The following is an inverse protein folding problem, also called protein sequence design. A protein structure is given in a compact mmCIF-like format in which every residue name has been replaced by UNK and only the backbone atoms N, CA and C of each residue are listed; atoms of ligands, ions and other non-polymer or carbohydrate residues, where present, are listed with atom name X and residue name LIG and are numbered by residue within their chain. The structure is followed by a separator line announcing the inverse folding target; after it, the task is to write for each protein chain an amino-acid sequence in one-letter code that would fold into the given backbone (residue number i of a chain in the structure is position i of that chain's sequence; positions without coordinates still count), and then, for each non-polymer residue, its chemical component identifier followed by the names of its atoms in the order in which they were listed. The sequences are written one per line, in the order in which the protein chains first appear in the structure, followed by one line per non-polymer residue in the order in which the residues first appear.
data_IF_884454028596
#
_entry.id   IF_884454028596
#
_cell.length_a   1.000
_cell.length_b   1.000
_cell.length_c   1.000
_cell.angle_alpha   90.00
_cell.angle_beta   90.00
_cell.angle_gamma   90.00
#
_symmetry.space_group_name_H-M   'P 1'
#
loop_
_entity.id
_entity.type
_entity.pdbx_description
1 polymer ?
#
# COMPACT_ATOMS: atom_id res chain seq x y z
N UNK A 1 -4.06 4.58 19.94
CA UNK A 1 -3.15 5.39 20.03
C UNK A 1 -3.41 6.93 19.37
N UNK A 2 -2.42 7.87 19.40
CA UNK A 2 -2.72 8.83 19.14
C UNK A 2 -1.98 8.80 17.32
N UNK A 3 -2.14 8.64 16.94
CA UNK A 3 -1.54 8.88 15.82
C UNK A 3 -0.28 9.96 15.28
N UNK A 4 0.78 9.94 15.01
CA UNK A 4 1.54 11.12 15.26
C UNK A 4 1.42 11.67 13.95
N UNK A 5 1.48 13.15 13.84
CA UNK A 5 0.46 14.25 13.52
C UNK A 5 1.56 14.25 12.14
N UNK A 6 2.57 13.89 11.65
CA UNK A 6 3.53 13.90 10.80
C UNK A 6 2.66 12.79 9.59
N UNK A 7 2.07 11.94 10.03
CA UNK A 7 1.66 10.95 9.24
C UNK A 7 -0.04 10.69 9.39
N UNK A 8 -0.78 12.73 9.77
CA UNK A 8 -1.99 12.51 9.61
C UNK A 8 -2.32 12.90 7.95
N UNK A 9 -3.93 12.07 7.34
CA UNK A 9 -4.19 13.00 6.14
C UNK A 9 -4.04 13.58 5.47
N UNK A 10 -4.02 15.17 6.46
CA UNK A 10 -4.68 16.46 6.07
C UNK A 10 -2.81 17.05 5.88
N UNK A 11 -2.76 17.36 4.76
CA UNK A 11 -1.64 17.87 3.97
C UNK A 11 -1.01 18.81 4.49
N UNK A 12 -1.33 19.74 5.24
CA UNK A 12 -1.33 21.03 6.24
C UNK A 12 -0.70 20.99 7.81
N UNK A 13 -1.41 19.47 8.16
CA UNK A 13 -0.93 19.03 9.42
C UNK A 13 0.27 18.45 9.36
N UNK A 14 0.59 17.84 8.62
CA UNK A 14 1.90 17.18 8.01
C UNK A 14 3.29 17.76 7.78
N UNK A 15 2.54 19.18 6.88
CA UNK A 15 3.51 20.07 6.38
C UNK A 15 4.24 20.73 8.19
N UNK A 16 3.59 21.38 8.46
CA UNK A 16 3.59 22.39 10.02
C UNK A 16 4.15 21.29 10.68
N UNK A 17 3.73 20.02 11.08
CA UNK A 17 4.64 19.17 11.93
C UNK A 17 5.90 18.58 11.30
N UNK A 18 6.19 18.58 9.81
CA UNK A 18 7.31 18.56 9.48
C UNK A 18 8.19 19.33 9.63
N UNK A 19 7.74 21.03 9.58
CA UNK A 19 8.79 22.14 9.68
C UNK A 19 9.30 23.13 11.30
N UNK A 20 8.41 22.32 11.99
CA UNK A 20 8.28 21.94 13.50
C UNK A 20 9.90 21.15 14.02
N UNK A 21 10.07 19.91 13.00
CA UNK A 21 10.67 18.88 13.60
C UNK A 21 11.94 19.05 12.78
N UNK A 22 11.92 20.02 11.85
CA UNK A 22 13.26 20.31 11.07
C UNK A 22 13.49 21.87 11.84
N UNK A 23 13.30 22.21 12.64
CA UNK A 23 13.67 23.41 13.63
C UNK A 23 13.85 23.06 15.01
N UNK A 24 13.89 21.93 15.31
CA UNK A 24 13.81 21.32 16.40
C UNK A 24 14.82 20.19 16.68
N UNK A 25 14.73 19.30 15.87
CA UNK A 25 15.52 17.85 15.82
C UNK A 25 16.85 18.33 15.02
N UNK A 26 18.28 17.86 15.37
CA UNK A 26 19.70 17.34 14.82
C UNK A 26 19.38 16.43 14.01
N UNK A 27 20.26 16.33 12.97
CA UNK A 27 20.18 15.35 12.24
C UNK A 27 21.57 14.97 12.12
N UNK A 28 22.03 13.64 11.74
CA UNK A 28 23.42 13.13 11.40
C UNK A 28 23.57 13.71 10.05
N UNK A 29 24.83 13.81 9.62
CA UNK A 29 25.52 13.39 8.59
C UNK A 29 25.34 12.36 7.62
N UNK A 30 24.94 12.71 6.26
CA UNK A 30 24.67 11.60 5.68
C UNK A 30 25.55 10.79 5.18
N UNK A 31 25.19 9.51 5.38
CA UNK A 31 25.85 8.29 5.38
C UNK A 31 26.18 7.97 3.11
N UNK A 32 26.18 6.80 3.37
CA UNK A 32 26.42 6.31 2.13
C UNK A 32 25.17 5.83 1.59
N UNK A 33 24.50 4.94 2.46
CA UNK A 33 22.73 4.18 2.38
C UNK A 33 22.10 4.89 1.53
N UNK A 34 21.18 3.96 0.90
CA UNK A 34 20.20 4.97 -0.48
C UNK A 34 19.36 3.75 -0.05
N UNK A 35 17.69 4.52 -0.18
CA UNK A 35 16.44 3.91 0.31
C UNK A 35 15.67 4.37 -1.30
N UNK A 36 15.78 3.68 -2.29
CA UNK A 36 15.19 4.25 -3.78
C UNK A 36 13.81 3.74 -3.94
N UNK A 37 13.53 2.95 -2.43
CA UNK A 37 11.87 1.79 -3.22
C UNK A 37 11.34 2.04 -1.70
N UNK A 38 10.75 3.00 -1.36
CA UNK A 38 9.40 3.04 -0.06
C UNK A 38 8.16 3.32 -0.93
N UNK A 39 7.15 2.43 -0.17
CA UNK A 39 6.16 2.91 -0.17
C UNK A 39 5.79 3.80 0.92
N UNK A 40 4.44 4.80 0.28
CA UNK A 40 3.95 5.35 1.63
C UNK A 40 2.46 5.03 1.47
N UNK A 41 1.33 5.70 2.75
CA UNK A 41 0.28 5.69 2.89
C UNK A 41 -0.76 5.78 1.67
N UNK A 42 0.27 6.42 0.34
CA UNK A 42 -0.40 6.90 -0.97
C UNK A 42 -0.60 5.81 -1.55
N UNK A 43 -0.06 4.42 -1.19
CA UNK A 43 -0.27 3.13 -1.86
C UNK A 43 -0.20 1.93 -0.54
N UNK A 44 0.47 1.59 0.01
CA UNK A 44 0.47 1.16 1.53
C UNK A 44 1.72 0.93 2.06
N UNK A 45 1.91 1.27 3.17
CA UNK A 45 2.46 0.95 4.29
C UNK A 45 2.44 1.00 5.77
N UNK A 46 3.05 -0.32 5.85
CA UNK A 46 2.62 -1.02 6.86
C UNK A 46 2.82 -0.47 8.58
N UNK A 47 3.40 0.54 8.39
CA UNK A 47 3.80 1.58 9.56
C UNK A 47 2.71 3.27 9.59
N UNK A 48 2.34 3.02 8.31
CA UNK A 48 1.38 3.85 7.87
C UNK A 48 2.66 5.68 7.59
N UNK A 49 3.23 5.35 7.12
CA UNK A 49 4.08 6.46 6.91
C UNK A 49 3.41 7.66 5.54
N UNK A 50 3.32 8.91 6.03
CA UNK A 50 3.26 9.96 4.90
C UNK A 50 4.51 9.81 3.88
N UNK A 51 4.68 10.08 2.63
CA UNK A 51 6.07 10.90 2.44
C UNK A 51 7.11 12.02 2.94
N UNK A 52 6.37 12.52 3.82
CA UNK A 52 6.80 13.70 4.72
C UNK A 52 7.76 12.31 6.30
N UNK A 53 6.59 11.77 6.47
CA UNK A 53 7.05 10.84 7.88
C UNK A 53 8.34 10.36 7.31
N UNK A 54 7.90 9.31 6.07
CA UNK A 54 9.59 8.69 5.61
C UNK A 54 10.57 10.02 4.84
N UNK A 55 10.48 10.46 4.34
CA UNK A 55 11.75 11.78 4.47
C UNK A 55 12.53 12.30 5.99
N UNK A 56 11.46 12.38 6.18
CA UNK A 56 11.91 12.70 8.08
C UNK A 56 12.65 11.72 8.84
N UNK A 57 12.06 10.31 8.64
CA UNK A 57 13.32 9.01 9.12
C UNK A 57 14.24 8.79 8.14
N UNK A 58 14.41 8.67 6.53
CA UNK A 58 15.25 9.22 6.13
C UNK A 58 16.51 9.60 6.77
N UNK A 59 16.32 11.03 6.53
CA UNK A 59 16.84 11.69 7.34
C UNK A 59 17.71 11.66 8.64
N UNK A 60 16.85 11.13 9.85
CA UNK A 60 17.07 10.61 11.41
C UNK A 60 17.97 9.46 11.07
N UNK A 61 17.74 9.00 10.13
CA UNK A 61 18.93 7.80 9.74
C UNK A 61 20.56 7.65 8.71
N UNK A 62 19.97 9.33 8.80
CA UNK A 62 21.35 9.52 7.97
C UNK A 62 21.62 8.66 6.43
N UNK A 63 20.39 8.68 5.58
CA UNK A 63 20.46 8.49 4.32
C UNK A 63 21.35 9.35 3.34
N UNK A 64 21.51 9.39 2.74
CA UNK A 64 22.32 9.67 1.37
C UNK A 64 21.26 9.82 0.92
N UNK A 65 20.09 9.19 0.44
CA UNK A 65 19.12 9.34 -0.92
C UNK A 65 17.85 8.95 -0.09
N UNK A 66 17.04 9.23 0.01
CA UNK A 66 15.70 8.37 -0.12
C UNK A 66 14.46 8.40 -1.54
N UNK A 67 13.62 7.46 -1.87
CA UNK A 67 13.04 7.86 -2.84
C UNK A 67 11.79 6.79 -2.06
N UNK A 68 10.86 7.04 -3.13
CA UNK A 68 8.97 6.76 -2.46
C UNK A 68 8.85 6.54 -4.13
N UNK A 69 8.07 5.17 -3.99
CA UNK A 69 7.27 4.25 -5.49
C UNK A 69 6.37 3.89 -4.59
N UNK A 70 4.98 5.05 -5.20
CA UNK A 70 3.71 4.01 -4.94
C UNK A 70 3.62 3.48 -5.32
N UNK A 71 2.28 2.13 -5.44
CA UNK A 71 1.63 1.89 -6.03
C UNK A 71 0.27 2.16 -6.91
N UNK A 72 0.41 2.15 -8.35
CA UNK A 72 -0.40 2.85 -9.11
C UNK A 72 -1.14 4.30 -9.46
N UNK A 73 -0.03 5.23 -8.26
CA UNK A 73 0.14 6.38 -7.47
C UNK A 73 0.86 7.66 -8.02
N UNK A 74 1.09 8.64 -8.16
CA UNK A 74 1.87 9.92 -7.83
C UNK A 74 1.45 10.45 -6.80
N UNK A 75 0.59 10.48 -6.05
CA UNK A 75 -0.46 11.52 -5.44
C UNK A 75 0.62 11.79 -4.31
N UNK A 76 1.60 11.27 -3.70
CA UNK A 76 2.87 11.35 -2.48
C UNK A 76 4.38 12.12 -3.86
N UNK A 77 3.94 13.25 -4.37
CA UNK A 77 5.20 13.24 -5.26
C UNK A 77 5.57 14.88 -4.85
N UNK A 78 4.49 16.04 -4.89
CA UNK A 78 4.61 17.23 -4.43
C UNK A 78 4.81 17.58 -2.72
N UNK A 79 4.60 16.30 -2.29
CA UNK A 79 4.87 16.48 -0.52
C UNK A 79 6.08 15.94 -0.52
N UNK A 80 6.65 14.83 -1.29
CA UNK A 80 7.96 14.39 -0.82
C UNK A 80 8.63 14.90 -1.56
N UNK A 81 9.30 15.63 -2.57
CA UNK A 81 9.85 17.11 -3.10
C UNK A 81 10.05 18.29 -1.86
N UNK A 82 8.83 18.56 -1.95
CA UNK A 82 8.74 19.71 -0.24
C UNK A 82 9.41 19.33 0.65
N UNK A 83 9.07 17.63 1.36
CA UNK A 83 9.86 17.36 2.32
C UNK A 83 11.26 17.62 2.30
N UNK A 84 11.54 16.56 1.25
CA UNK A 84 13.18 16.47 0.85
C UNK A 84 14.12 17.37 0.41
N UNK A 85 13.13 18.64 0.07
CA UNK A 85 13.99 19.89 0.20
C UNK A 85 13.99 20.55 1.42
N UNK A 86 12.98 20.46 1.95
CA UNK A 86 13.01 20.90 4.07
C UNK A 86 14.13 20.60 4.72
N UNK A 87 14.50 19.19 4.46
CA UNK A 87 15.15 18.33 4.93
C UNK A 87 16.67 17.88 4.60
N UNK A 88 16.97 18.84 3.13
CA UNK A 88 18.21 18.87 2.38
C UNK A 88 18.40 17.63 2.25
N UNK A 89 17.78 16.53 1.63
CA UNK A 89 17.49 15.09 1.59
C UNK A 89 17.31 15.05 -0.23
N UNK A 90 18.65 14.09 -0.64
CA UNK A 90 18.73 13.79 -1.98
C UNK A 90 17.67 13.06 -2.26
N UNK A 91 16.47 13.02 -2.88
CA UNK A 91 15.34 12.24 -3.45
C UNK A 91 15.03 11.74 -4.80
N UNK A 92 14.07 11.06 -4.72
CA UNK A 92 13.73 10.40 -6.15
C UNK A 92 12.18 9.90 -5.60
N UNK A 93 11.39 10.41 -6.72
CA UNK A 93 9.83 9.77 -7.21
C UNK A 93 9.47 8.98 -8.26
N UNK A 94 9.17 7.61 -7.88
CA UNK A 94 8.48 6.50 -9.23
C UNK A 94 7.07 6.37 -8.71
N UNK A 95 7.03 5.54 -9.58
CA UNK A 95 5.53 4.89 -9.50
C UNK A 95 5.61 3.11 -9.95
N UNK A 96 5.16 2.04 -9.05
CA UNK A 96 5.27 0.80 -9.26
C UNK A 96 3.70 0.57 -9.86
N UNK A 97 3.56 -0.35 -10.50
CA UNK A 97 2.56 -1.15 -11.25
C UNK A 97 3.03 -2.50 -11.26
N UNK A 98 1.49 -3.40 -11.95
CA UNK A 98 1.65 -4.46 -12.56
C UNK A 98 0.90 -4.29 -13.39
N UNK A 99 2.30 -4.92 -14.71
CA UNK A 99 1.71 -4.81 -16.18
C UNK A 99 1.45 -6.27 -16.88
N UNK A 100 0.64 -6.49 -18.00
CA UNK A 100 0.92 -7.70 -18.40
C UNK A 100 1.74 -7.52 -19.80
N UNK A 101 2.82 -8.57 -19.65
CA UNK A 101 3.94 -8.39 -20.97
C UNK A 101 3.25 -9.89 -21.55
N UNK A 102 2.92 -9.54 -22.94
CA UNK A 102 2.60 -10.29 -23.96
C UNK A 102 3.42 -11.55 -24.10
N UNK A 103 4.83 -11.07 -24.48
CA UNK A 103 5.48 -12.21 -25.31
C UNK A 103 5.93 -12.91 -24.12
N UNK A 104 5.77 -12.90 -22.71
CA UNK A 104 6.03 -13.80 -21.23
C UNK A 104 4.48 -14.13 -20.90
N UNK A 105 3.56 -14.15 -21.72
CA UNK A 105 1.68 -14.49 -21.10
C UNK A 105 2.17 -15.95 -20.52
N UNK A 106 3.03 -16.98 -21.03
CA UNK A 106 3.08 -18.62 -20.19
C UNK A 106 4.39 -18.39 -19.49
N UNK A 107 4.55 -17.21 -18.86
CA UNK A 107 5.70 -17.39 -17.58
C UNK A 107 5.46 -16.52 -16.72
N UNK A 108 6.39 -16.89 -15.30
CA UNK A 108 6.56 -15.99 -14.39
C UNK A 108 7.34 -15.52 -14.41
N UNK A 109 7.30 -14.13 -14.29
CA UNK A 109 8.78 -13.24 -14.31
C UNK A 109 8.84 -12.74 -12.95
N UNK A 110 8.25 -11.88 -12.69
CA UNK A 110 8.35 -10.91 -10.77
C UNK A 110 7.20 -11.36 -10.06
N UNK A 111 5.99 -11.62 -10.96
CA UNK A 111 4.73 -11.09 -9.99
C UNK A 111 4.49 -13.03 -9.57
N UNK A 112 4.39 -13.63 -8.34
CA UNK A 112 4.59 -15.08 -7.87
C UNK A 112 3.53 -16.00 -8.45
N UNK A 113 3.67 -16.86 -9.11
CA UNK A 113 2.28 -17.46 -9.89
C UNK A 113 1.27 -17.07 -10.55
N UNK A 114 1.46 -15.54 -11.15
CA UNK A 114 0.98 -14.98 -12.13
C UNK A 114 1.69 -14.55 -13.33
N UNK A 115 1.44 -15.47 -14.03
CA UNK A 115 2.09 -15.92 -16.00
C UNK A 115 2.04 -14.48 -16.40
N UNK A 116 2.90 -14.08 -17.02
CA UNK A 116 2.61 -12.91 -17.87
C UNK A 116 2.47 -11.73 -17.39
N UNK A 117 2.52 -11.99 -15.94
CA UNK A 117 2.59 -10.00 -14.89
C UNK A 117 3.78 -10.05 -14.44
N UNK A 118 3.99 -8.79 -14.58
CA UNK A 118 5.10 -8.49 -14.54
C UNK A 118 4.73 -6.90 -13.20
N UNK A 119 5.58 -6.86 -12.09
CA UNK A 119 6.05 -5.15 -11.55
C UNK A 119 7.07 -4.70 -12.45
N UNK A 120 6.48 -3.27 -12.70
CA UNK A 120 6.84 -2.41 -13.56
C UNK A 120 7.08 -1.35 -13.10
N UNK A 121 8.47 -0.21 -13.17
CA UNK A 121 8.74 0.56 -12.44
C UNK A 121 8.93 1.93 -13.56
N UNK A 122 8.44 3.00 -13.00
CA UNK A 122 9.09 4.55 -13.53
C UNK A 122 9.60 4.83 -12.72
N UNK A 123 10.56 5.85 -12.70
CA UNK A 123 11.95 6.56 -11.53
C UNK A 123 11.71 8.16 -12.27
N UNK A 124 11.99 9.16 -11.38
CA UNK A 124 12.55 10.49 -11.82
C UNK A 124 11.12 11.69 -11.90
N UNK A 125 10.05 11.02 -11.59
CA UNK A 125 9.46 12.14 -11.91
C UNK A 125 9.33 13.27 -11.13
N UNK A 126 9.25 14.96 -11.73
CA UNK A 126 9.66 15.34 -11.03
C UNK A 126 8.46 16.97 -11.11
N UNK A 127 7.23 16.45 -11.05
CA UNK A 127 6.15 17.35 -11.05
C UNK A 127 4.90 16.12 -11.21
N UNK A 128 3.72 16.93 -10.44
CA UNK A 128 2.50 16.26 -10.70
C UNK A 128 1.47 16.86 -12.00
N UNK A 129 2.36 17.80 -12.66
CA UNK A 129 1.78 18.58 -13.87
C UNK A 129 2.05 16.87 -14.94
N UNK A 130 0.41 15.62 -14.98
CA UNK A 130 0.59 15.06 -15.95
C UNK A 130 0.11 15.59 -16.96
N UNK A 131 0.41 14.82 -18.47
CA UNK A 131 -0.19 15.49 -19.56
C UNK A 131 -1.93 14.83 -19.53
N UNK A 132 -2.89 14.80 -19.94
CA UNK A 132 -4.21 14.88 -19.88
C UNK A 132 -4.66 12.94 -20.33
N UNK A 133 -3.59 12.79 -21.09
CA UNK A 133 -3.44 11.30 -21.41
C UNK A 133 -2.88 10.21 -20.60
N UNK A 134 -1.85 10.50 -19.70
CA UNK A 134 -1.73 9.95 -18.96
C UNK A 134 -2.11 10.03 -17.82
N UNK A 135 -2.82 11.25 -17.43
CA UNK A 135 -3.12 11.48 -15.95
C UNK A 135 -5.12 10.53 -16.39
N UNK A 136 -5.73 10.20 -17.82
CA UNK A 136 -6.47 9.37 -18.27
C UNK A 136 -6.28 7.60 -17.32
N UNK A 137 -5.02 7.65 -18.18
CA UNK A 137 -4.51 6.12 -18.13
C UNK A 137 -4.36 5.75 -16.55
N UNK A 138 -3.60 6.83 -15.46
CA UNK A 138 -3.84 6.66 -14.19
C UNK A 138 -4.96 6.24 -13.40
N UNK A 139 -5.69 6.96 -13.55
CA UNK A 139 -7.33 7.35 -13.73
C UNK A 139 -7.36 5.83 -13.89
N UNK A 140 -7.70 5.42 -14.96
CA UNK A 140 -7.60 4.28 -15.89
C UNK A 140 -7.60 2.91 -14.74
N UNK A 141 -6.07 2.70 -14.73
CA UNK A 141 -5.75 2.13 -13.48
C UNK A 141 -6.10 1.69 -12.63
N UNK A 142 -6.79 3.22 -11.38
CA UNK A 142 -7.24 3.48 -10.31
C UNK A 142 -8.35 2.62 -9.91
N UNK A 143 -9.20 3.01 -11.20
CA UNK A 143 -10.65 2.56 -11.44
C UNK A 143 -10.63 1.21 -11.46
N UNK A 144 -9.96 0.39 -12.12
CA UNK A 144 -9.45 -1.13 -12.23
C UNK A 144 -9.20 -1.97 -11.07
N UNK A 145 -8.27 -1.20 -10.65
CA UNK A 145 -7.84 -1.57 -9.13
C UNK A 145 -8.88 -1.61 -8.35
N UNK A 146 -9.48 -0.61 -8.14
CA UNK A 146 -11.10 -0.35 -7.08
C UNK A 146 -11.57 -1.63 -7.22
N UNK A 147 -12.25 -1.76 -8.88
CA UNK A 147 -13.15 -2.77 -9.05
C UNK A 147 -12.83 -3.98 -8.81
N UNK A 148 -11.55 -4.65 -8.71
CA UNK A 148 -11.23 -5.83 -8.54
C UNK A 148 -11.11 -6.00 -6.97
N UNK A 149 -10.69 -5.13 -5.93
CA UNK A 149 -10.80 -5.24 -4.32
C UNK A 149 -12.39 -5.40 -4.12
N UNK A 150 -13.36 -4.16 -4.54
CA UNK A 150 -14.75 -4.73 -4.16
C UNK A 150 -15.20 -6.11 -4.76
N UNK A 151 -14.72 -6.60 -6.05
CA UNK A 151 -14.86 -8.07 -5.86
C UNK A 151 -14.29 -8.84 -5.41
N UNK A 152 -13.35 -8.48 -5.29
CA UNK A 152 -12.32 -9.44 -4.10
C UNK A 152 -13.52 -9.26 -3.17
N UNK A 153 -13.39 -8.40 -2.15
CA UNK A 153 -14.63 -8.35 -0.82
C UNK A 153 -15.66 -9.18 -0.89
N UNK A 154 -16.30 -9.37 -2.04
CA UNK A 154 -17.57 -9.45 -1.96
C UNK A 154 -17.44 -11.53 -2.23
N UNK A 155 -16.21 -11.93 -2.54
CA UNK A 155 -15.75 -13.18 -1.88
C UNK A 155 -15.11 -13.28 -1.04
N UNK A 156 -14.55 -13.23 -0.49
CA UNK A 156 -13.75 -13.10 0.81
C UNK A 156 -15.03 -12.99 1.64
N UNK A 157 -15.80 -11.88 1.79
CA UNK A 157 -16.76 -11.50 2.43
C UNK A 157 -17.56 -13.21 2.81
N UNK A 158 -18.05 -13.92 1.21
CA UNK A 158 -18.47 -14.86 1.44
C UNK A 158 -17.73 -16.10 1.90
N UNK A 159 -16.97 -16.40 2.21
CA UNK A 159 -15.76 -16.81 2.77
C UNK A 159 -15.56 -16.58 4.42
N UNK A 160 -15.63 -15.78 5.12
CA UNK A 160 -15.47 -15.26 6.00
C UNK A 160 -16.88 -14.83 7.23
N UNK A 161 -18.02 -14.76 6.20
CA UNK A 161 -19.62 -15.21 6.90
C UNK A 161 -19.38 -15.97 8.66
N UNK A 162 -20.01 -15.21 9.31
CA UNK A 162 -21.00 -14.00 9.57
C UNK A 162 -19.92 -12.69 9.11
N UNK A 163 -18.81 -12.71 9.67
CA UNK A 163 -17.96 -11.71 8.98
C UNK A 163 -18.10 -10.93 8.13
N UNK A 164 -18.90 -9.36 7.67
CA UNK A 164 -18.85 -8.46 6.45
C UNK A 164 -18.15 -7.46 6.81
N UNK A 165 -17.45 -7.37 5.91
CA UNK A 165 -16.15 -6.25 5.07
C UNK A 165 -17.48 -4.90 4.41
N UNK A 166 -17.61 -4.19 4.90
CA UNK A 166 -18.14 -3.07 3.78
C UNK A 166 -16.60 -2.52 2.99
N UNK A 167 -16.86 -1.91 1.94
CA UNK A 167 -15.67 -1.57 1.23
C UNK A 167 -15.66 0.01 1.63
N UNK A 168 -16.92 0.83 1.50
CA UNK A 168 -17.07 2.33 1.75
C UNK A 168 -16.54 2.57 3.12
N UNK A 169 -17.47 1.88 3.43
CA UNK A 169 -17.44 2.44 5.50
C UNK A 169 -16.16 1.59 5.89
N UNK A 170 -15.00 0.39 5.93
CA UNK A 170 -14.30 -0.09 6.59
C UNK A 170 -13.06 -0.09 5.30
N UNK A 171 -13.04 -0.13 4.16
CA UNK A 171 -11.58 0.33 3.53
C UNK A 171 -11.45 1.35 2.98
N UNK A 172 -12.46 2.38 2.50
CA UNK A 172 -12.34 3.93 1.95
C UNK A 172 -11.52 5.07 2.71
N UNK A 173 -11.97 4.71 4.23
CA UNK A 173 -11.25 5.47 5.06
C UNK A 173 -9.73 5.76 5.62
N UNK A 174 -9.34 4.01 5.11
CA UNK A 174 -7.88 3.94 5.43
C UNK A 174 -6.70 4.54 4.34
N UNK A 175 -7.20 5.00 3.17
CA UNK A 175 -6.38 5.71 1.97
C UNK A 175 -7.18 7.17 2.12
N UNK A 176 -6.11 8.22 1.88
CA UNK A 176 -6.42 9.63 1.85
C UNK A 176 -6.84 10.19 0.44
N UNK A 177 -6.51 9.12 -0.48
CA UNK A 177 -7.09 9.46 -2.09
C UNK A 177 -7.48 8.39 -2.91
N UNK A 178 -8.43 7.37 -2.16
CA UNK A 178 -9.09 6.48 -2.66
C UNK A 178 -8.59 5.33 -3.09
N UNK A 179 -6.64 5.03 -2.91
CA UNK A 179 -5.99 4.32 -3.37
C UNK A 179 -5.94 3.01 -2.56
N UNK A 180 -6.73 2.12 -2.36
CA UNK A 180 -7.13 1.25 -1.32
C UNK A 180 -6.45 0.05 -2.09
N UNK A 181 -5.88 -1.31 -1.54
CA UNK A 181 -5.04 -2.44 -2.08
C UNK A 181 -5.33 -3.34 -1.32
N UNK A 182 -5.46 -4.67 -1.77
CA UNK A 182 -5.00 -5.93 -1.00
C UNK A 182 -4.42 -5.52 0.64
N UNK A 183 -4.09 -4.99 0.57
CA UNK A 183 -3.13 -5.14 2.26
C UNK A 183 -3.86 -3.73 3.26
N UNK A 184 -4.15 -3.25 2.56
CA UNK A 184 -5.56 -2.44 3.32
C UNK A 184 -7.14 -3.19 3.33
N UNK A 185 -7.39 -3.95 2.69
CA UNK A 185 -8.58 -4.86 2.75
C UNK A 185 -8.75 -6.15 3.73
N UNK A 186 -6.69 -6.63 4.24
CA UNK A 186 -6.37 -7.75 5.41
C UNK A 186 -6.84 -6.64 6.38
N UNK A 187 -6.00 -5.20 6.52
CA UNK A 187 -5.95 -4.69 7.46
C UNK A 187 -7.66 -4.20 8.29
N UNK A 188 -8.39 -3.92 7.28
CA UNK A 188 -10.17 -3.60 7.28
C UNK A 188 -10.71 -5.35 7.99
N UNK A 189 -10.30 -6.05 7.25
CA UNK A 189 -11.00 -7.44 7.93
C UNK A 189 -10.69 -8.06 9.21
N UNK A 190 -9.35 -8.00 9.39
CA UNK A 190 -8.12 -7.79 10.94
C UNK A 190 -9.56 -6.90 11.85
N UNK A 191 -9.56 -5.67 11.43
CA UNK A 191 -10.23 -4.87 11.85
C UNK A 191 -11.57 -4.99 12.60
N UNK A 192 -12.24 -5.23 11.71
CA UNK A 192 -13.94 -5.62 11.43
C UNK A 192 -14.28 -6.83 12.52
N UNK A 193 -12.94 -8.16 12.30
CA UNK A 193 -13.05 -9.17 12.91
C UNK A 193 -12.87 -8.54 14.71
N UNK A 194 -12.43 -7.75 14.81
CA UNK A 194 -11.91 -7.41 16.35
C UNK A 194 -13.07 -6.60 16.75
N UNK A 195 -13.87 -5.81 16.09
CA UNK A 195 -15.01 -5.32 15.94
C UNK A 195 -16.54 -6.07 16.98
N UNK A 196 -16.62 -7.04 16.06
CA UNK A 196 -17.31 -8.15 16.02
C UNK A 196 -17.22 -9.06 16.94
N UNK A 197 -15.67 -9.29 17.31
CA UNK A 197 -15.51 -10.48 18.58
C UNK A 197 -14.53 -9.53 19.57
N UNK A 198 -15.21 -9.04 20.34
CA UNK A 198 -14.44 -8.01 21.18
C UNK A 198 -13.67 -9.12 22.19
N UNK A 199 -14.08 -10.30 22.59
CA UNK A 199 -13.35 -11.27 23.27
C UNK A 199 -12.14 -11.87 22.48
N UNK A 200 -10.87 -11.83 23.19
CA UNK A 200 -10.08 -12.52 22.33
C UNK A 200 -10.23 -13.85 21.92
N UNK A 201 -10.34 -14.26 22.83
CA UNK A 201 -10.56 -16.51 22.71
C UNK A 201 -11.91 -16.18 21.56
N UNK A 202 -12.71 -15.37 21.82
CA UNK A 202 -13.73 -15.57 19.99
C UNK A 202 -13.00 -15.33 18.87
N UNK A 203 -12.21 -14.11 18.53
CA UNK A 203 -11.46 -13.39 17.93
C UNK A 203 -10.47 -14.96 17.25
N UNK A 204 -10.00 -15.30 18.34
CA UNK A 204 -9.26 -16.42 18.09
C UNK A 204 -9.60 -17.78 17.41
N UNK A 205 -10.85 -18.37 18.12
CA UNK A 205 -11.61 -18.85 17.40
C UNK A 205 -11.96 -18.75 15.73
N UNK A 206 -12.73 -17.73 15.91
CA UNK A 206 -12.97 -17.48 14.70
C UNK A 206 -12.36 -17.50 13.61
N UNK A 207 -10.68 -16.66 13.57
CA UNK A 207 -9.45 -16.77 13.08
C UNK A 207 -9.42 -18.46 12.58
N UNK A 208 -9.29 -18.72 13.76
CA UNK A 208 -8.51 -20.21 13.78
C UNK A 208 -9.46 -21.22 12.97
N UNK A 209 -10.68 -21.15 12.97
CA UNK A 209 -11.56 -22.14 12.46
C UNK A 209 -11.43 -21.46 10.81
N UNK A 210 -11.36 -20.17 10.40
CA UNK A 210 -11.83 -19.22 9.21
C UNK A 210 -10.79 -19.59 8.50
N UNK A 211 -9.48 -19.63 9.20
CA UNK A 211 -8.18 -19.96 8.24
C UNK A 211 -7.30 -21.02 8.31
N UNK A 212 -7.75 -21.69 9.36
CA UNK A 212 -7.48 -23.36 9.75
C UNK A 212 -5.59 -23.22 9.94
N UNK A 213 -6.01 -22.19 11.45
CA UNK A 213 -4.58 -22.55 11.64
C UNK A 213 -4.85 -22.70 13.03
N UNK A 214 -4.03 -23.33 14.02
CA UNK A 214 -4.40 -23.24 15.59
C UNK A 214 -4.42 -21.65 16.63
N UNK A 215 -4.90 -21.70 17.28
CA UNK A 215 -5.36 -20.86 17.81
C UNK A 215 -4.26 -19.74 18.48
N UNK A 216 -2.98 -20.56 18.93
CA UNK A 216 -1.95 -20.21 19.54
C UNK A 216 -0.70 -20.10 18.45
N UNK A 217 -0.79 -19.97 17.03
CA UNK A 217 0.01 -19.52 16.21
C UNK A 217 -0.67 -18.49 15.54
N UNK A 218 -1.54 -17.72 15.54
CA UNK A 218 -1.64 -16.59 15.31
C UNK A 218 -1.18 -15.74 16.21
N UNK A 219 -0.19 -14.82 15.01
CA UNK A 219 0.36 -13.70 15.46
C UNK A 219 -0.57 -12.15 15.38
N UNK A 220 0.14 -11.24 16.28
CA UNK A 220 0.31 -10.07 15.70
C UNK A 220 -1.51 -9.35 15.96
N UNK A 221 -2.36 -9.94 16.95
CA UNK A 221 -3.75 -9.68 16.61
C UNK A 221 -4.00 -8.29 17.14
N UNK A 222 -4.93 -7.85 16.63
CA UNK A 222 -6.14 -7.98 15.92
C UNK A 222 -5.30 -7.55 15.03
N UNK A 223 -4.37 -6.76 14.08
CA UNK A 223 -4.57 -5.91 13.19
C UNK A 223 -3.11 -5.94 12.47
N UNK A 224 -2.02 -6.21 13.40
CA UNK A 224 -0.58 -6.35 12.73
C UNK A 224 -0.12 -7.03 12.11
N UNK A 225 1.46 -6.76 11.62
CA UNK A 225 1.53 -7.61 10.58
C UNK A 225 1.60 -9.54 10.53
N UNK A 226 1.48 -10.10 11.50
CA UNK A 226 1.34 -11.64 11.27
C UNK A 226 -0.26 -12.35 11.00
N UNK A 227 -0.81 -11.02 11.50
CA UNK A 227 -2.55 -11.48 11.24
C UNK A 227 -2.82 -11.17 9.58
N UNK A 228 -2.27 -9.80 9.51
CA UNK A 228 -2.76 -9.01 8.11
C UNK A 228 -1.74 -9.62 7.06
N UNK A 229 -0.92 -10.11 7.15
CA UNK A 229 -0.16 -11.37 5.91
C UNK A 229 -0.33 -12.48 5.79
N UNK A 230 -1.10 -13.46 7.05
CA UNK A 230 -1.82 -14.38 7.20
C UNK A 230 -2.99 -14.21 6.95
N UNK A 231 -4.19 -13.28 6.71
CA UNK A 231 -5.00 -13.12 5.94
C UNK A 231 -5.24 -13.66 4.64
N UNK A 232 -3.89 -12.26 3.92
CA UNK A 232 -3.81 -12.51 2.72
C UNK A 232 -3.65 -13.34 2.32
N UNK A 233 -2.60 -14.37 2.61
CA UNK A 233 -2.16 -15.57 2.22
C UNK A 233 -3.22 -16.95 2.17
N UNK A 234 -4.15 -16.70 3.37
CA UNK A 234 -5.14 -18.06 2.69
C UNK A 234 -6.53 -16.99 2.80
N UNK A 235 -6.67 -16.10 2.33
CA UNK A 235 -7.98 -15.79 1.25
C UNK A 235 -7.78 -14.85 0.08
N UNK A 236 -6.75 -13.97 -0.06
CA UNK A 236 -6.27 -12.76 -1.07
C UNK A 236 -5.51 -14.29 -2.35
N UNK A 237 -4.49 -14.74 -2.16
CA UNK A 237 -3.22 -15.52 -3.01
C UNK A 237 -4.24 -16.68 -3.53
N UNK A 238 -3.60 -17.36 -4.31
CA UNK A 238 -3.67 -18.74 -5.06
C UNK A 238 -4.46 -19.61 -4.61
N UNK A 239 -5.22 -20.22 -4.43
CA UNK A 239 -6.14 -20.88 -3.66
C UNK A 239 -6.70 -20.32 -2.51
N UNK A 240 -7.20 -19.34 -2.14
CA UNK A 240 -7.92 -18.66 -1.29
C UNK A 240 -8.90 -17.85 -2.26
N UNK A 241 -10.06 -17.80 -1.58
CA UNK A 241 -11.42 -17.54 -2.06
C UNK A 241 -11.78 -16.33 -2.42
N UNK A 242 -10.39 -15.27 -2.36
CA UNK A 242 -10.73 -13.79 -3.14
C UNK A 242 -9.41 -14.07 -4.35
N UNK A 243 -8.80 -15.03 -4.42
CA UNK A 243 -7.70 -15.18 -5.43
C UNK A 243 -8.64 -15.35 -6.98
N UNK A 244 -8.60 -14.81 -8.13
CA UNK A 244 -8.75 -14.96 -9.30
C UNK A 244 -7.73 -14.92 -10.11
N UNK A 245 -7.30 -15.33 -10.73
CA UNK A 245 -6.00 -15.46 -12.01
C UNK A 245 -5.89 -14.80 -12.74
N UNK A 246 -4.98 -13.77 -12.69
CA UNK A 246 -5.13 -12.32 -13.77
C UNK A 246 -5.28 -12.83 -14.89
N UNK A 247 -5.53 -12.04 -15.85
CA UNK A 247 -5.96 -12.07 -17.66
C UNK A 247 -5.47 -10.78 -18.05
N UNK A 248 -5.35 -11.17 -19.11
CA UNK A 248 -4.75 -9.94 -20.02
C UNK A 248 -5.35 -8.54 -19.80
N UNK A 249 -6.24 -8.85 -19.40
CA UNK A 249 -7.74 -7.52 -19.34
C UNK A 249 -7.47 -6.79 -17.71
N UNK A 250 -6.71 -7.91 -16.79
CA UNK A 250 -6.29 -8.02 -15.44
C UNK A 250 -5.43 -6.20 -15.42
N UNK A 251 -4.87 -5.56 -16.23
CA UNK A 251 -3.32 -5.38 -15.81
C UNK A 251 -3.57 -4.57 -17.31
N UNK A 252 -2.38 -3.24 -17.08
CA UNK A 252 -2.23 -2.75 -18.45
C UNK A 252 -0.87 -3.27 -19.06
N UNK A 253 -0.56 -2.76 -20.36
CA UNK A 253 0.23 -3.55 -21.18
C UNK A 253 1.05 -3.10 -20.39
N UNK A 254 2.93 -3.72 -20.82
CA UNK A 254 3.69 -2.90 -20.54
C UNK A 254 3.86 -1.96 -21.31
N UNK A 255 3.49 -1.96 -22.80
CA UNK A 255 4.12 -0.57 -23.46
C UNK A 255 2.89 0.62 -23.25
N UNK A 256 1.82 -0.05 -23.01
CA UNK A 256 1.15 1.08 -22.86
C UNK A 256 1.18 1.84 -21.71
N UNK A 257 2.26 1.14 -20.45
CA UNK A 257 2.68 2.15 -19.07
C UNK A 257 3.81 3.03 -19.20
N UNK A 258 4.61 2.47 -20.66
CA UNK A 258 6.03 3.18 -21.26
C UNK A 258 5.76 4.30 -21.76
N UNK A 259 4.53 4.42 -22.93
CA UNK A 259 4.08 5.33 -23.51
C UNK A 259 3.51 7.19 -22.88
#
# INVERSE_FOLDING_TARGET
MIQDPINDFDYEVRLRTLRERVETESFPEAGSFVNAHAHTFFSFNYRGYSPSCFALEAKKQGLDMGGIVDFDVLDGLEEFWTASRLLDLKACVGIESRVFVPEFADRVINSPGEPGISYHMGTGFTTADIPPEAQAFLDGMRTTSEERNRAMVERVNAFLAPLVLDYDADVAPLTPKGNATERHLCLAYARKAAGDFPEEGSLRAFWSEKLGVAPDDLKDLPDGRGMTDLIRAKTMKQGGAGYVQPDSGSFPKMAEMND
#
